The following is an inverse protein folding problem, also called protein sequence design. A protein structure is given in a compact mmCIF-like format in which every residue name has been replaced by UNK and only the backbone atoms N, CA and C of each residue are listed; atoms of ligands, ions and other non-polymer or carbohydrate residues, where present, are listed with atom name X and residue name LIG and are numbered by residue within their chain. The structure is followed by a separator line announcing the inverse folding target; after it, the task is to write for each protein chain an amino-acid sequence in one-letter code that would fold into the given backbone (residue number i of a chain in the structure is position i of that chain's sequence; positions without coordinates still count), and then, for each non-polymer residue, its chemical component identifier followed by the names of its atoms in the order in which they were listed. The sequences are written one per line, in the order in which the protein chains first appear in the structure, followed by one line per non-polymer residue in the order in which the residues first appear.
data_IF_271159790795
#
_entry.id   IF_271159790795
#
_cell.length_a   1.000
_cell.length_b   1.000
_cell.length_c   1.000
_cell.angle_alpha   90.00
_cell.angle_beta   90.00
_cell.angle_gamma   90.00
#
_symmetry.space_group_name_H-M   'P 1'
#
loop_
_entity.id
_entity.type
_entity.pdbx_description
1 polymer ?
#
# COMPACT_ATOMS: atom_id res chain seq x y z
N UNK A 1 -30.34 -57.76 2.69
CA UNK A 1 -30.77 -56.75 3.63
C UNK A 1 -29.75 -56.11 4.24
N UNK A 2 -28.37 -55.86 4.63
CA UNK A 2 -27.37 -55.85 5.86
C UNK A 2 -26.60 -54.54 4.92
N UNK A 3 -26.31 -54.54 3.80
CA UNK A 3 -25.63 -53.53 2.83
C UNK A 3 -25.93 -51.78 3.77
N UNK A 4 -27.01 -51.50 3.65
CA UNK A 4 -28.14 -49.80 3.99
C UNK A 4 -27.54 -49.45 5.20
N UNK A 5 -27.42 -50.47 6.31
CA UNK A 5 -27.15 -49.73 7.79
C UNK A 5 -26.01 -49.51 8.14
N UNK A 6 -25.00 -50.21 7.28
CA UNK A 6 -23.61 -49.68 7.62
C UNK A 6 -23.39 -48.23 6.47
N UNK A 7 -24.02 -47.60 5.65
CA UNK A 7 -24.01 -46.30 5.71
C UNK A 7 -24.28 -45.00 6.24
N UNK A 8 -25.22 -45.34 6.64
CA UNK A 8 -25.89 -44.52 7.65
C UNK A 8 -25.28 -44.23 9.00
N UNK A 9 -24.85 -45.24 9.73
CA UNK A 9 -24.16 -44.98 10.74
C UNK A 9 -22.49 -44.08 10.30
N UNK A 10 -21.88 -44.26 9.07
CA UNK A 10 -20.86 -43.78 9.03
C UNK A 10 -21.25 -42.28 8.29
N UNK A 11 -22.02 -42.04 8.20
CA UNK A 11 -22.50 -40.68 7.47
C UNK A 11 -23.43 -40.08 8.92
N UNK A 12 -23.79 -40.61 10.03
CA UNK A 12 -24.14 -39.84 11.43
C UNK A 12 -22.40 -39.64 11.86
N UNK A 13 -21.58 -40.56 12.29
CA UNK A 13 -20.29 -40.23 12.91
C UNK A 13 -19.80 -38.92 12.38
N UNK A 14 -19.39 -39.23 11.08
CA UNK A 14 -19.19 -38.05 9.79
C UNK A 14 -19.78 -36.47 10.35
N UNK A 15 -20.99 -36.71 10.78
CA UNK A 15 -21.90 -35.43 11.25
C UNK A 15 -21.52 -35.25 12.22
N UNK A 16 -21.70 -36.33 12.95
CA UNK A 16 -20.97 -35.71 14.64
C UNK A 16 -19.79 -34.99 14.84
N UNK A 17 -18.85 -35.86 13.97
CA UNK A 17 -17.76 -35.34 14.37
C UNK A 17 -17.50 -33.51 13.54
N UNK A 18 -17.87 -33.61 12.14
CA UNK A 18 -18.11 -31.93 12.02
C UNK A 18 -19.12 -31.43 12.76
N UNK A 19 -20.27 -31.49 13.23
CA UNK A 19 -20.47 -30.49 14.75
C UNK A 19 -19.72 -30.02 15.88
N UNK A 20 -19.07 -31.29 16.22
CA UNK A 20 -18.54 -31.12 17.21
C UNK A 20 -17.03 -29.69 16.32
N UNK A 21 -16.38 -29.42 15.76
CA UNK A 21 -16.00 -29.24 15.17
C UNK A 21 -16.43 -27.83 14.79
N UNK A 22 -17.54 -27.84 14.47
CA UNK A 22 -18.40 -26.18 13.86
C UNK A 22 -18.92 -25.67 14.82
N UNK A 23 -19.42 -26.58 16.53
CA UNK A 23 -19.05 -26.06 17.78
C UNK A 23 -17.83 -25.09 18.26
N UNK A 24 -16.91 -25.26 18.12
CA UNK A 24 -15.98 -24.82 18.59
C UNK A 24 -15.08 -23.97 17.14
N UNK A 25 -15.88 -23.98 16.15
CA UNK A 25 -14.80 -23.51 15.01
C UNK A 25 -15.90 -21.90 14.97
N UNK A 26 -17.47 -22.47 15.12
CA UNK A 26 -18.07 -20.94 14.65
C UNK A 26 -18.04 -20.23 15.91
N UNK A 27 -17.90 -20.18 17.14
CA UNK A 27 -17.85 -19.29 18.24
C UNK A 27 -16.32 -18.52 18.28
N UNK A 28 -15.47 -19.41 17.49
CA UNK A 28 -13.83 -18.86 17.43
C UNK A 28 -14.06 -17.58 16.73
N UNK A 29 -14.55 -18.02 15.19
CA UNK A 29 -15.23 -16.97 13.59
C UNK A 29 -15.60 -15.88 14.83
N UNK A 30 -16.43 -15.82 15.12
CA UNK A 30 -17.63 -14.68 15.87
C UNK A 30 -16.93 -14.27 16.93
N UNK A 31 -16.30 -14.37 17.66
CA UNK A 31 -14.70 -13.72 18.58
C UNK A 31 -13.79 -13.01 18.10
N UNK A 32 -13.40 -13.62 16.29
CA UNK A 32 -12.39 -12.58 15.67
C UNK A 32 -13.03 -11.28 15.10
N UNK A 33 -12.91 -10.09 15.62
CA UNK A 33 -13.45 -8.94 15.49
C UNK A 33 -13.31 -8.96 13.72
N UNK A 34 -14.31 -9.31 12.73
CA UNK A 34 -13.65 -8.59 11.39
C UNK A 34 -13.76 -7.45 10.55
N UNK A 35 -14.33 -6.63 11.63
CA UNK A 35 -13.69 -5.30 11.19
C UNK A 35 -13.41 -4.50 12.66
N UNK A 36 -12.37 -4.85 12.40
CA UNK A 36 -10.83 -3.62 12.73
C UNK A 36 -10.98 -2.32 12.23
N UNK A 37 -12.04 -1.36 12.39
CA UNK A 37 -11.56 0.15 12.25
C UNK A 37 -10.05 0.17 12.54
N UNK A 38 -8.74 -0.30 11.55
CA UNK A 38 -7.72 0.12 12.19
C UNK A 38 -7.79 1.65 12.52
N UNK A 39 -7.83 2.35 13.69
CA UNK A 39 -7.81 3.69 14.05
C UNK A 39 -6.45 3.97 13.85
N UNK A 40 -6.80 4.99 12.34
CA UNK A 40 -5.20 5.41 11.82
C UNK A 40 -4.85 6.02 12.72
N UNK A 41 -3.73 6.10 13.25
CA UNK A 41 -3.07 7.94 14.20
C UNK A 41 -2.88 8.11 13.44
N UNK A 42 -2.90 9.44 12.90
CA UNK A 42 -2.39 10.65 12.21
C UNK A 42 -1.15 10.94 12.50
N UNK A 43 -0.27 10.70 11.65
CA UNK A 43 1.32 10.75 12.05
C UNK A 43 1.35 11.89 11.43
N UNK A 44 1.94 12.92 12.49
CA UNK A 44 2.85 14.17 12.27
C UNK A 44 4.32 13.50 11.43
N UNK A 45 3.79 13.84 10.23
CA UNK A 45 5.51 13.30 9.16
C UNK A 45 6.42 14.82 9.51
N UNK A 46 5.93 16.06 9.33
CA UNK A 46 6.87 17.35 9.42
C UNK A 46 7.70 17.02 9.88
N UNK A 47 8.52 16.26 10.91
CA UNK A 47 9.79 15.75 11.86
C UNK A 47 10.77 14.99 10.91
N UNK A 48 10.29 13.89 10.24
CA UNK A 48 10.50 13.01 9.66
C UNK A 48 10.67 13.79 8.16
N UNK A 49 9.97 14.42 7.59
CA UNK A 49 10.09 15.80 6.44
C UNK A 49 11.47 16.38 6.75
N UNK A 50 11.44 17.15 7.73
CA UNK A 50 12.64 17.87 8.34
C UNK A 50 14.14 16.75 7.98
N UNK A 51 13.83 16.06 8.65
CA UNK A 51 14.95 15.02 8.82
C UNK A 51 15.14 14.57 7.46
N UNK A 52 14.64 14.25 6.69
CA UNK A 52 14.83 13.62 5.08
C UNK A 52 15.57 14.77 4.56
N UNK A 53 15.11 15.97 4.23
CA UNK A 53 15.49 17.12 3.70
C UNK A 53 16.31 17.28 4.27
N UNK A 54 17.11 16.96 5.55
CA UNK A 54 18.95 16.93 5.95
C UNK A 54 19.51 15.99 5.44
N UNK A 55 19.19 14.71 5.16
CA UNK A 55 20.12 13.75 4.78
C UNK A 55 20.66 13.34 2.98
N UNK A 56 19.58 14.64 2.39
CA UNK A 56 19.91 14.49 0.80
C UNK A 56 19.91 16.09 0.58
N UNK A 57 21.04 16.25 -0.63
CA UNK A 57 21.12 17.88 -1.33
C UNK A 57 19.64 18.03 -2.05
N UNK A 58 18.97 17.31 -1.87
CA UNK A 58 18.12 16.77 -2.94
C UNK A 58 16.52 17.82 -2.18
N UNK A 59 15.31 18.49 -3.11
CA UNK A 59 14.78 18.57 -2.68
C UNK A 59 13.69 17.45 -2.20
N UNK A 60 13.26 17.00 -0.92
CA UNK A 60 11.76 16.33 -1.15
C UNK A 60 10.81 17.21 -1.19
N UNK A 61 9.95 16.49 -2.00
CA UNK A 61 8.40 17.09 -2.23
C UNK A 61 7.78 16.51 -0.76
N UNK A 62 6.93 16.91 -0.48
CA UNK A 62 5.56 16.45 -0.01
C UNK A 62 4.65 16.96 -0.30
N UNK A 63 3.37 16.27 -0.11
CA UNK A 63 1.36 16.77 -0.39
C UNK A 63 1.31 17.80 0.49
N UNK A 64 0.73 18.99 0.02
CA UNK A 64 0.44 19.94 0.40
C UNK A 64 -1.40 20.14 -0.39
N UNK A 65 -1.90 20.95 0.29
CA UNK A 65 -3.70 21.22 0.70
C UNK A 65 -4.41 19.89 0.22
N UNK A 66 -3.85 18.63 0.42
CA UNK A 66 -4.68 17.40 0.41
C UNK A 66 -5.85 17.80 1.54
N UNK A 67 -7.07 17.23 0.83
CA UNK A 67 -8.24 17.00 2.08
C UNK A 67 -7.51 16.50 3.27
N UNK A 68 -8.34 16.83 4.34
CA UNK A 68 -8.19 16.37 5.94
C UNK A 68 -8.98 14.92 5.66
N UNK A 69 -9.46 14.91 4.68
CA UNK A 69 -10.08 13.16 4.41
C UNK A 69 -8.83 12.07 4.00
N UNK A 70 -7.82 12.67 3.89
CA UNK A 70 -6.54 12.07 3.60
C UNK A 70 -5.89 12.06 4.72
N UNK A 71 -5.60 10.72 5.38
CA UNK A 71 -4.89 10.85 6.94
C UNK A 71 -3.50 9.73 6.60
N UNK A 72 -2.68 10.92 6.91
CA UNK A 72 -1.05 9.79 6.92
C UNK A 72 -1.49 9.02 7.80
N UNK A 73 -0.72 8.09 7.31
CA UNK A 73 -0.36 6.05 7.98
C UNK A 73 0.79 6.35 8.66
N UNK A 74 1.85 6.37 8.04
CA UNK A 74 3.02 5.95 8.29
C UNK A 74 4.08 7.08 7.94
N UNK A 75 5.21 7.31 8.24
CA UNK A 75 6.14 7.98 7.11
C UNK A 75 7.92 6.71 8.03
N UNK A 76 8.37 6.91 7.03
CA UNK A 76 9.78 6.31 7.08
C UNK A 76 10.96 6.92 5.88
N UNK A 77 12.16 7.27 6.73
CA UNK A 77 13.18 7.80 5.85
C UNK A 77 14.46 6.78 6.07
N UNK A 78 15.10 6.31 5.43
CA UNK A 78 15.94 5.37 5.29
C UNK A 78 17.47 6.12 4.65
N UNK A 79 18.43 5.47 4.59
CA UNK A 79 19.74 6.21 3.86
C UNK A 79 21.16 7.18 4.80
N UNK A 80 21.49 8.11 3.90
CA UNK A 80 22.18 9.08 4.29
C UNK A 80 23.62 8.28 4.84
N UNK A 81 24.46 9.14 4.50
CA UNK A 81 25.94 9.01 4.92
C UNK A 81 26.75 8.08 3.52
N UNK A 82 26.42 8.87 2.87
CA UNK A 82 26.91 8.35 1.32
C UNK A 82 25.83 7.19 0.71
N UNK A 83 25.26 6.71 1.50
CA UNK A 83 23.88 5.97 0.83
C UNK A 83 22.51 6.56 -0.11
N UNK A 84 22.35 6.13 -0.93
CA UNK A 84 20.55 6.86 -1.10
C UNK A 84 19.80 7.38 -0.15
N UNK A 85 19.24 8.42 -0.41
CA UNK A 85 18.39 8.52 0.69
C UNK A 85 16.88 7.84 0.07
N UNK A 86 15.99 7.35 1.33
CA UNK A 86 14.62 6.81 0.28
C UNK A 86 13.92 7.44 1.66
N UNK A 87 12.83 8.26 1.18
CA UNK A 87 11.72 8.70 1.79
C UNK A 87 10.44 8.13 1.60
N UNK A 88 9.74 7.71 2.77
CA UNK A 88 8.42 6.69 2.10
C UNK A 88 7.03 7.73 3.12
N UNK A 89 5.99 8.02 2.47
CA UNK A 89 5.14 8.62 3.59
C UNK A 89 3.54 7.62 2.54
N UNK A 90 2.87 6.97 3.82
CA UNK A 90 1.75 6.40 3.73
C UNK A 90 0.77 7.20 3.93
N UNK A 91 -0.46 7.06 2.99
CA UNK A 91 -1.93 7.57 3.64
C UNK A 91 -3.22 6.31 2.86
N UNK A 92 -4.03 6.83 4.17
CA UNK A 92 -5.23 6.01 3.60
C UNK A 92 -6.26 7.30 3.08
N UNK A 93 -6.29 6.76 2.15
CA UNK A 93 -7.37 7.24 0.88
C UNK A 93 -9.12 7.93 1.69
N UNK A 94 -9.86 8.63 1.02
CA UNK A 94 -11.01 8.90 1.50
C UNK A 94 -11.63 7.85 1.51
N UNK A 95 -11.73 6.66 0.34
CA UNK A 95 -12.62 5.12 0.01
C UNK A 95 -11.89 4.40 0.85
N UNK A 96 -10.55 4.47 1.69
CA UNK A 96 -10.33 3.55 2.83
C UNK A 96 -9.34 2.36 2.40
N UNK A 97 -8.37 3.35 0.74
CA UNK A 97 -7.35 2.52 -0.05
C UNK A 97 -5.98 3.29 0.36
N UNK A 98 -4.95 2.49 0.37
CA UNK A 98 -3.87 2.32 0.66
C UNK A 98 -2.81 3.64 -0.35
N UNK A 99 -2.41 4.95 -0.76
CA UNK A 99 -1.89 5.69 -1.38
C UNK A 99 -0.48 5.61 -0.94
N UNK A 100 0.89 5.76 -1.01
CA UNK A 100 2.28 6.30 -0.52
C UNK A 100 2.59 7.26 -1.73
N UNK A 101 3.61 8.29 -0.71
CA UNK A 101 4.58 8.76 -2.28
C UNK A 101 5.86 8.56 -1.33
N UNK A 102 6.29 7.84 -2.33
CA UNK A 102 8.01 7.00 -2.33
C UNK A 102 9.06 7.72 -2.87
N UNK A 103 10.11 8.24 -2.41
CA UNK A 103 11.29 9.04 -3.10
C UNK A 103 12.87 8.51 -2.52
N UNK A 104 13.41 8.62 -3.84
CA UNK A 104 14.72 8.10 -3.92
C UNK A 104 15.46 9.07 -4.76
N UNK A 105 16.83 9.35 -4.10
CA UNK A 105 17.90 10.24 -5.05
C UNK A 105 19.12 9.16 -5.94
N UNK A 106 18.72 7.73 -5.05
CA UNK A 106 19.38 6.60 -5.96
C UNK A 106 18.96 6.48 -7.20
N UNK A 107 19.63 5.33 -7.55
CA UNK A 107 19.91 4.13 -8.87
C UNK A 107 17.85 4.38 -9.15
N UNK A 108 17.78 4.94 -9.94
CA UNK A 108 15.79 4.60 -10.81
C UNK A 108 15.64 3.58 -10.80
N UNK A 109 16.53 2.63 -11.51
CA UNK A 109 16.29 1.19 -11.76
C UNK A 109 15.76 -0.13 -10.72
N UNK A 110 17.31 0.43 -10.00
CA UNK A 110 17.33 -0.36 -8.94
C UNK A 110 15.76 0.00 -8.00
N UNK A 111 15.81 1.42 -7.33
CA UNK A 111 14.97 2.13 -6.84
C UNK A 111 13.29 1.25 -7.19
N UNK A 112 12.79 1.70 -8.44
CA UNK A 112 11.70 0.92 -9.12
C UNK A 112 11.29 -0.38 -8.70
N UNK A 113 12.38 -1.05 -8.76
CA UNK A 113 12.92 -2.63 -8.80
C UNK A 113 12.24 -2.80 -7.70
N UNK A 114 13.05 -2.24 -6.33
CA UNK A 114 12.44 -2.10 -5.27
C UNK A 114 11.03 -2.52 -4.37
N UNK A 115 10.64 -0.95 -5.66
CA UNK A 115 8.82 -1.05 -4.75
C UNK A 115 8.08 -1.67 -5.98
N UNK A 116 8.13 -1.58 -7.21
CA UNK A 116 7.47 -2.86 -8.10
C UNK A 116 7.22 -3.82 -8.36
N UNK A 117 8.93 -4.54 -8.00
CA UNK A 117 9.54 -5.66 -8.65
C UNK A 117 9.91 -5.89 -10.07
N UNK A 118 10.35 -6.82 -9.94
CA UNK A 118 11.68 -7.21 -11.12
C UNK A 118 11.02 -6.60 -12.53
N UNK A 119 9.53 -6.92 -12.70
CA UNK A 119 9.03 -6.74 -14.14
C UNK A 119 7.83 -6.41 -14.41
N UNK A 120 7.82 -4.67 -13.47
CA UNK A 120 6.42 -4.15 -13.44
C UNK A 120 5.91 -3.99 -15.19
N UNK A 121 4.68 -4.22 -15.18
CA UNK A 121 3.70 -4.09 -16.63
C UNK A 121 3.22 -2.41 -16.44
N UNK A 122 4.12 -2.18 -18.50
CA UNK A 122 3.47 -0.60 -18.29
C UNK A 122 2.27 -0.21 -18.32
N UNK A 123 1.34 0.94 -18.29
CA UNK A 123 0.44 1.06 -18.45
C UNK A 123 0.08 2.14 -19.24
N UNK A 124 -1.26 2.98 -19.83
CA UNK A 124 -1.19 4.27 -20.02
C UNK A 124 -0.80 5.66 -18.98
N UNK A 125 0.05 6.32 -19.77
CA UNK A 125 0.73 7.48 -18.36
C UNK A 125 -0.32 8.42 -18.59
N UNK A 126 -0.38 9.18 -17.21
CA UNK A 126 -1.41 10.07 -16.56
C UNK A 126 -0.57 11.10 -16.42
N UNK A 127 -1.74 12.20 -16.81
CA UNK A 127 -1.42 13.46 -17.15
C UNK A 127 -1.62 13.94 -15.48
N UNK A 128 -0.26 14.74 -15.06
CA UNK A 128 -0.77 15.32 -13.95
C UNK A 128 -0.15 16.61 -13.87
N UNK A 129 -0.82 17.71 -13.41
CA UNK A 129 -0.69 19.19 -13.54
C UNK A 129 -0.07 19.23 -14.98
N UNK A 130 0.90 19.68 -15.30
CA UNK A 130 2.14 19.60 -16.18
C UNK A 130 2.49 19.04 -16.91
N UNK A 131 2.91 18.05 -16.28
CA UNK A 131 3.65 16.47 -16.93
C UNK A 131 2.61 15.24 -16.84
N UNK A 132 3.39 14.63 -18.00
CA UNK A 132 2.99 13.11 -18.07
C UNK A 132 3.62 12.13 -17.16
N UNK A 133 3.33 11.49 -16.31
CA UNK A 133 3.90 10.83 -15.55
C UNK A 133 3.65 9.65 -15.59
N UNK A 134 4.92 8.51 -16.09
CA UNK A 134 4.70 7.22 -15.99
C UNK A 134 4.33 6.03 -15.57
N UNK A 135 2.94 5.62 -15.87
CA UNK A 135 1.78 4.54 -14.85
C UNK A 135 2.34 3.12 -15.42
N UNK A 136 2.64 2.84 -13.89
CA UNK A 136 3.12 1.11 -14.17
C UNK A 136 2.19 -0.03 -13.30
N UNK A 137 2.25 -1.09 -13.20
CA UNK A 137 1.75 -2.13 -12.51
C UNK A 137 2.81 -2.67 -12.11
N UNK A 138 2.91 -2.65 -10.61
CA UNK A 138 3.86 -4.16 -9.89
C UNK A 138 3.46 -5.17 -10.08
N UNK A 139 4.30 -6.01 -9.78
CA UNK A 139 4.26 -7.70 -9.20
C UNK A 139 3.04 -7.91 -8.73
N UNK A 140 2.91 -7.02 -7.48
CA UNK A 140 2.02 -6.86 -6.27
C UNK A 140 0.29 -6.72 -6.72
N UNK A 141 0.23 -6.24 -8.34
CA UNK A 141 -0.94 -5.80 -8.56
C UNK A 141 -1.14 -4.13 -8.19
N UNK A 142 -0.11 -3.40 -7.56
CA UNK A 142 -0.51 -2.31 -7.13
C UNK A 142 -0.24 -1.58 -8.53
N UNK A 143 -1.00 -0.10 -8.41
CA UNK A 143 -0.97 0.89 -9.74
C UNK A 143 0.39 1.68 -8.87
N UNK A 144 1.29 2.27 -9.91
CA UNK A 144 2.78 3.56 -9.31
C UNK A 144 2.25 4.35 -10.45
N UNK A 145 2.71 5.59 -10.16
CA UNK A 145 2.59 6.78 -10.94
C UNK A 145 4.43 7.13 -10.57
N UNK A 146 5.00 7.24 -11.75
CA UNK A 146 6.43 7.63 -11.96
C UNK A 146 6.52 9.37 -12.19
N UNK A 147 7.06 10.04 -11.71
CA UNK A 147 7.45 10.89 -11.91
C UNK A 147 8.75 11.55 -13.44
N UNK A 148 7.94 12.21 -14.43
CA UNK A 148 9.54 12.68 -15.23
C UNK A 148 10.55 13.41 -14.52
N UNK A 149 10.17 13.80 -13.23
CA UNK A 149 11.37 14.46 -12.86
C UNK A 149 12.87 14.05 -12.30
N UNK A 150 13.54 14.63 -12.98
CA UNK A 150 15.05 14.50 -12.13
C UNK A 150 15.89 15.57 -11.31
N UNK A 151 16.94 15.36 -10.61
CA UNK A 151 17.30 14.34 -9.69
C UNK A 151 17.02 12.98 -8.74
N UNK A 152 15.53 13.42 -8.41
CA UNK A 152 14.93 12.53 -7.58
C UNK A 152 14.18 11.52 -8.39
N UNK A 153 14.02 10.22 -8.32
CA UNK A 153 12.64 9.43 -8.54
C UNK A 153 11.97 9.58 -7.41
N UNK A 154 10.97 10.15 -7.91
CA UNK A 154 9.28 10.35 -7.21
C UNK A 154 8.22 9.36 -7.85
N UNK A 155 7.64 8.46 -6.74
CA UNK A 155 6.74 7.44 -7.02
C UNK A 155 5.42 7.64 -6.57
N UNK A 156 4.40 7.67 -6.87
CA UNK A 156 2.91 7.77 -6.11
C UNK A 156 2.67 6.28 -6.23
N UNK A 157 2.19 5.34 -5.18
CA UNK A 157 1.66 4.03 -5.95
C UNK A 157 0.55 3.75 -4.41
N UNK A 158 -0.09 2.77 -4.49
CA UNK A 158 -1.13 2.03 -3.71
C UNK A 158 -2.20 0.99 -4.22
N UNK A 159 -2.98 0.59 -3.27
CA UNK A 159 -3.92 0.21 -3.84
C UNK A 159 -5.37 0.94 -3.95
N UNK A 160 -5.21 2.32 -4.18
CA UNK A 160 -6.37 3.64 -4.44
C UNK A 160 -6.37 3.56 -5.96
N UNK A 161 -7.56 4.06 -5.92
CA UNK A 161 -8.00 4.08 -7.82
C UNK A 161 -6.35 5.15 -8.41
N UNK A 162 -6.56 5.28 -10.03
CA UNK A 162 -5.84 5.85 -10.62
C UNK A 162 -5.98 7.38 -10.19
N UNK A 163 -7.38 7.64 -10.30
CA UNK A 163 -7.82 9.25 -10.13
C UNK A 163 -6.83 9.91 -8.52
N UNK A 164 -7.30 9.03 -7.49
CA UNK A 164 -6.75 9.03 -6.31
C UNK A 164 -5.44 9.27 -5.99
N UNK A 165 -4.73 8.37 -6.54
CA UNK A 165 -2.73 8.23 -6.70
C UNK A 165 -2.92 9.68 -8.05
N UNK A 166 -3.23 10.34 -8.65
CA UNK A 166 -3.35 11.16 -9.44
C UNK A 166 -3.74 12.73 -8.26
N UNK A 167 -4.57 12.48 -7.64
CA UNK A 167 -5.09 13.73 -6.68
C UNK A 167 -3.38 13.65 -6.02
N UNK A 168 -2.91 12.79 -5.25
CA UNK A 168 -1.90 12.74 -4.08
C UNK A 168 -0.30 13.31 -5.11
N UNK A 169 -0.50 12.46 -6.49
CA UNK A 169 0.60 13.23 -7.24
C UNK A 169 0.58 14.75 -7.51
N UNK A 170 -0.94 15.11 -7.87
CA UNK A 170 -0.96 16.38 -7.85
C UNK A 170 -1.24 17.96 -6.83
N UNK A 171 -0.94 16.73 -5.89
CA UNK A 171 -1.15 17.95 -4.29
C UNK A 171 1.09 18.22 -3.88
N UNK A 172 1.89 17.26 -4.62
CA UNK A 172 3.25 17.43 -4.57
C UNK A 172 3.98 18.83 -4.48
N UNK A 173 4.89 19.15 -3.29
CA UNK A 173 5.36 20.47 -3.39
C UNK A 173 6.77 20.84 -3.47
#
# INVERSE_FOLDING_TARGET
MANQKRGTELISDMLRSLAVVGVVIVPLWLLIPHHSKQKVTVVDYSTALSQARRLTPHHIVAPQFLPATWRPSNVTTSGGNGKPVVFHLGYVTPTNQYASLDESDGDVDAFLQSLLGKKPSPLADVHVGAADWRSRRGTDGRVALVSPSSPVTVVVKGTASVAELTTLAASLR
#
